data_IF_117101292843
#
_entry.id   IF_117101292843
#
_cell.length_a   1.000
_cell.length_b   1.000
_cell.length_c   1.000
_cell.angle_alpha   90.00
_cell.angle_beta   90.00
_cell.angle_gamma   90.00
#
_symmetry.space_group_name_H-M   'P 1'
#
loop_
_entity.id
_entity.type
_entity.pdbx_description
1 polymer ?
#
# COMPACT_ATOMS: atom_id res chain seq x y z
N UNK A 1 29.15 15.67 23.03
CA UNK A 1 27.37 15.41 22.69
C UNK A 1 27.23 15.22 21.63
N UNK A 2 26.82 13.93 21.18
CA UNK A 2 26.55 14.22 19.28
C UNK A 2 24.87 14.84 19.91
N UNK A 3 24.61 15.81 19.13
CA UNK A 3 22.93 15.86 19.47
C UNK A 3 22.25 15.33 18.32
N UNK A 4 21.70 13.75 19.45
CA UNK A 4 20.52 13.48 18.89
C UNK A 4 19.56 14.31 17.71
N UNK A 5 19.86 14.31 16.29
CA UNK A 5 18.72 14.69 15.76
C UNK A 5 17.26 13.95 15.70
N UNK A 6 16.47 15.03 15.99
CA UNK A 6 15.38 14.50 16.03
C UNK A 6 14.87 13.75 15.14
N UNK A 7 14.06 12.32 15.42
CA UNK A 7 13.98 11.77 14.29
C UNK A 7 13.29 12.61 13.03
N UNK A 8 14.04 12.06 11.40
CA UNK A 8 13.46 12.72 10.60
C UNK A 8 11.85 12.91 10.57
N UNK A 9 11.40 13.58 10.74
CA UNK A 9 9.37 13.82 10.62
C UNK A 9 9.35 13.22 9.40
N UNK A 10 8.29 12.83 9.17
CA UNK A 10 8.02 12.22 8.12
C UNK A 10 7.74 12.88 6.74
N UNK A 11 7.76 14.47 6.76
CA UNK A 11 7.43 15.69 6.23
C UNK A 11 8.57 15.60 5.40
N UNK A 12 9.81 15.05 4.86
CA UNK A 12 11.17 15.38 4.54
C UNK A 12 11.61 13.87 3.84
N UNK A 13 11.04 12.95 4.28
CA UNK A 13 11.36 11.50 3.40
C UNK A 13 12.62 10.82 4.54
N UNK A 14 13.10 9.86 3.62
CA UNK A 14 14.17 9.02 4.07
C UNK A 14 15.25 9.90 4.13
N UNK A 15 16.52 9.74 4.11
CA UNK A 15 17.77 10.00 4.31
C UNK A 15 18.57 9.05 3.16
N UNK A 16 19.67 9.79 2.70
CA UNK A 16 20.55 8.89 1.52
C UNK A 16 20.79 7.70 2.05
N UNK A 17 20.56 7.43 3.27
CA UNK A 17 20.49 5.39 3.41
C UNK A 17 19.77 5.16 3.77
N UNK A 18 18.34 5.66 3.37
CA UNK A 18 17.30 4.89 3.77
C UNK A 18 16.39 5.05 5.33
N UNK A 19 16.90 5.81 6.07
CA UNK A 19 15.99 6.10 7.28
C UNK A 19 15.58 7.19 7.46
N UNK A 20 14.42 6.84 8.27
CA UNK A 20 13.72 8.07 9.08
C UNK A 20 13.99 8.42 10.36
N UNK A 21 14.83 9.12 10.78
CA UNK A 21 15.43 9.05 12.38
C UNK A 21 16.27 8.14 12.21
N UNK A 22 15.91 7.17 13.32
CA UNK A 22 16.57 5.77 13.93
C UNK A 22 15.87 4.70 12.66
N UNK A 23 14.74 4.50 12.56
CA UNK A 23 13.85 3.42 11.66
C UNK A 23 14.35 3.27 10.58
N UNK A 24 13.95 2.40 9.75
CA UNK A 24 14.27 2.00 7.93
C UNK A 24 15.71 1.09 7.63
N UNK A 25 16.27 1.85 7.14
CA UNK A 25 17.54 1.50 6.44
C UNK A 25 17.41 0.51 5.22
N UNK A 26 18.73 -0.12 4.89
CA UNK A 26 18.60 -1.39 3.48
C UNK A 26 18.84 -2.24 4.42
N UNK A 27 18.53 -2.75 5.23
CA UNK A 27 18.83 -4.22 6.52
C UNK A 27 18.09 -5.36 5.23
N UNK A 28 18.93 -5.74 4.56
CA UNK A 28 18.91 -7.27 3.76
C UNK A 28 20.13 -7.98 3.45
N UNK A 29 19.84 -8.53 2.93
CA UNK A 29 21.13 -10.11 2.52
C UNK A 29 21.91 -9.88 1.50
N UNK A 30 23.11 -9.44 1.26
CA UNK A 30 24.17 -9.02 0.45
C UNK A 30 23.36 -9.18 -1.22
N UNK A 31 23.31 -9.92 -1.54
CA UNK A 31 22.86 -10.99 -2.62
C UNK A 31 21.79 -10.08 -2.94
N UNK A 32 20.55 -9.19 -2.35
CA UNK A 32 19.76 -8.23 -2.66
C UNK A 32 19.64 -7.18 -2.65
N UNK A 33 20.86 -6.39 -2.26
CA UNK A 33 21.23 -5.40 -2.53
C UNK A 33 21.22 -4.74 -3.76
N UNK A 34 22.19 -5.08 -4.41
CA UNK A 34 22.07 -4.73 -6.15
C UNK A 34 21.34 -4.38 -6.48
N UNK A 35 20.16 -5.07 -6.44
CA UNK A 35 18.55 -4.76 -6.92
C UNK A 35 17.43 -4.19 -6.00
N UNK A 36 17.78 -3.68 -4.85
CA UNK A 36 17.80 -2.67 -4.25
C UNK A 36 17.60 -1.27 -4.28
N UNK A 37 19.23 -1.09 -4.70
CA UNK A 37 19.60 -0.15 -5.42
C UNK A 37 19.22 0.12 -6.81
N UNK A 38 18.76 -1.02 -7.66
CA UNK A 38 18.49 -0.87 -8.78
C UNK A 38 16.72 -0.19 -8.96
N UNK A 39 16.10 -1.18 -7.94
CA UNK A 39 14.70 -0.48 -7.59
C UNK A 39 14.69 0.82 -7.07
N UNK A 40 15.75 1.10 -6.15
CA UNK A 40 15.39 2.57 -5.59
C UNK A 40 15.73 3.40 -6.95
N UNK A 41 16.74 3.82 -7.42
CA UNK A 41 16.95 4.03 -9.13
C UNK A 41 16.04 3.95 -9.72
N UNK A 42 14.90 3.15 -10.11
CA UNK A 42 13.98 3.13 -10.99
C UNK A 42 12.77 3.54 -10.38
N UNK A 43 12.96 3.81 -9.45
CA UNK A 43 11.59 4.43 -8.67
C UNK A 43 11.69 6.03 -8.58
N UNK A 44 13.24 6.75 -8.18
CA UNK A 44 13.30 7.91 -8.50
C UNK A 44 13.19 8.06 -9.42
N UNK A 45 13.71 7.74 -11.08
CA UNK A 45 12.91 7.99 -12.25
C UNK A 45 11.91 7.88 -12.62
N UNK A 46 11.23 6.68 -12.23
CA UNK A 46 9.80 6.95 -12.30
C UNK A 46 8.85 7.90 -11.61
N UNK A 47 9.73 8.82 -10.16
CA UNK A 47 8.98 9.66 -9.66
C UNK A 47 9.14 11.01 -10.26
N UNK A 48 9.75 11.49 -11.01
CA UNK A 48 10.17 12.36 -11.80
C UNK A 48 9.70 12.30 -13.19
N UNK A 49 9.79 11.21 -13.91
CA UNK A 49 9.10 10.95 -15.10
C UNK A 49 7.54 11.78 -15.25
N UNK A 50 7.39 12.80 -16.15
CA UNK A 50 5.76 13.28 -16.52
C UNK A 50 5.05 12.11 -16.76
N UNK A 51 5.80 11.22 -17.89
CA UNK A 51 5.30 10.27 -18.89
C UNK A 51 4.62 9.30 -18.15
N UNK A 52 5.56 8.62 -16.96
CA UNK A 52 4.98 7.87 -16.08
C UNK A 52 4.60 8.29 -14.99
N UNK A 53 3.78 9.48 -14.75
CA UNK A 53 2.81 10.02 -14.00
C UNK A 53 1.27 9.86 -14.20
N UNK A 54 1.50 10.71 -15.77
CA UNK A 54 0.64 10.84 -16.45
C UNK A 54 -0.42 9.27 -17.03
N UNK A 55 0.48 8.21 -17.07
CA UNK A 55 0.27 7.06 -17.09
C UNK A 55 -0.54 6.22 -16.25
N UNK A 56 -0.10 6.45 -14.99
CA UNK A 56 -0.26 6.24 -13.84
C UNK A 56 -1.51 6.71 -13.32
N UNK A 57 -1.96 8.21 -13.70
CA UNK A 57 -3.03 9.13 -13.20
C UNK A 57 -4.18 8.42 -14.59
N UNK A 58 -3.63 7.92 -15.24
CA UNK A 58 -4.64 7.56 -16.15
C UNK A 58 -5.24 6.12 -15.73
N UNK A 59 -4.49 5.12 -15.62
CA UNK A 59 -5.14 3.77 -14.84
C UNK A 59 -5.73 3.80 -13.42
N UNK A 60 -5.17 5.12 -12.93
CA UNK A 60 -5.92 5.55 -11.37
C UNK A 60 -7.48 6.03 -11.77
N UNK A 61 -7.24 6.84 -13.06
CA UNK A 61 -8.77 7.34 -13.26
C UNK A 61 -9.61 6.57 -14.42
N UNK A 62 -9.35 5.86 -14.87
CA UNK A 62 -9.92 4.70 -15.92
C UNK A 62 -9.85 3.38 -15.65
N UNK A 63 -8.94 3.04 -14.87
CA UNK A 63 -8.97 1.28 -14.41
C UNK A 63 -9.40 1.16 -13.30
N UNK A 64 -9.14 2.13 -11.98
CA UNK A 64 -8.94 1.81 -10.32
C UNK A 64 -10.20 2.20 -10.58
N UNK A 65 -10.60 3.57 -10.84
CA UNK A 65 -12.00 4.27 -10.83
C UNK A 65 -11.70 5.32 -9.44
N UNK A 66 -10.66 5.87 -9.40
CA UNK A 66 -10.60 6.82 -8.77
C UNK A 66 -10.63 8.32 -9.24
N UNK A 67 -11.22 9.59 -8.76
CA UNK A 67 -11.44 9.64 -6.79
C UNK A 67 -12.32 8.49 -6.43
N UNK A 68 -11.80 7.65 -5.45
CA UNK A 68 -12.79 6.78 -4.42
C UNK A 68 -14.33 8.47 -3.94
N UNK A 69 -15.18 7.69 -3.53
CA UNK A 69 -16.49 9.02 -2.75
C UNK A 69 -15.64 9.10 -1.37
N UNK A 70 -15.86 10.71 -0.97
CA UNK A 70 -16.03 10.87 0.41
C UNK A 70 -17.50 10.51 0.64
N UNK A 71 -18.05 9.12 1.47
CA UNK A 71 -19.31 9.52 1.66
C UNK A 71 -19.75 10.22 3.29
N UNK A 72 -20.75 10.98 3.35
CA UNK A 72 -21.27 11.91 4.54
C UNK A 72 -22.50 10.40 5.21
N UNK A 73 -21.81 9.90 6.05
CA UNK A 73 -22.74 8.98 7.02
C UNK A 73 -23.86 9.31 7.61
N UNK A 74 -24.96 10.05 7.18
CA UNK A 74 -25.74 10.77 8.25
C UNK A 74 -26.12 9.94 9.13
N UNK A 75 -27.04 8.89 9.15
CA UNK A 75 -27.38 8.25 10.14
C UNK A 75 -26.19 7.61 10.95
N UNK A 76 -25.47 7.42 10.87
CA UNK A 76 -24.18 7.32 12.25
C UNK A 76 -24.16 8.32 12.23
N UNK A 77 -24.29 10.04 12.12
CA UNK A 77 -23.84 11.01 12.68
C UNK A 77 -25.21 11.44 13.57
N UNK A 78 -26.24 11.27 12.89
CA UNK A 78 -27.26 11.46 13.56
C UNK A 78 -27.62 10.70 15.27
N UNK A 79 -27.08 9.32 14.63
CA UNK A 79 -26.89 8.46 15.63
C UNK A 79 -26.31 8.41 17.03
N UNK A 80 -24.90 9.52 16.31
CA UNK A 80 -23.76 9.67 17.88
C UNK A 80 -23.81 11.46 18.34
N UNK A 81 -25.04 11.43 17.62
CA UNK A 81 -25.33 13.05 18.16
C UNK A 81 -24.11 14.12 18.62
N UNK A 82 -23.12 13.68 17.99
CA UNK A 82 -21.24 14.29 18.41
C UNK A 82 -20.82 14.98 16.66
N UNK A 83 -20.27 14.34 16.41
CA UNK A 83 -18.79 14.53 15.18
C UNK A 83 -19.85 14.24 13.67
N UNK A 84 -19.31 14.93 12.64
CA UNK A 84 -20.00 14.17 11.36
C UNK A 84 -19.31 13.55 10.89
N UNK A 85 -19.70 12.38 10.67
CA UNK A 85 -18.73 11.03 10.33
C UNK A 85 -18.80 11.22 8.79
N UNK A 86 -17.78 10.90 8.21
CA UNK A 86 -17.19 10.22 6.64
C UNK A 86 -16.80 9.28 6.58
N UNK A 87 -16.83 8.52 5.27
CA UNK A 87 -16.27 7.68 5.23
C UNK A 87 -15.44 7.38 3.68
N UNK A 88 -14.02 7.53 3.70
CA UNK A 88 -13.66 7.25 2.22
C UNK A 88 -13.51 5.73 2.27
N UNK A 89 -14.35 6.04 0.86
CA UNK A 89 -14.53 4.63 0.28
C UNK A 89 -13.61 3.95 -0.75
N UNK A 90 -12.78 3.84 0.15
CA UNK A 90 -11.38 2.68 -0.69
C UNK A 90 -11.80 1.44 -1.37
N UNK A 91 -13.18 0.85 -0.17
CA UNK A 91 -13.58 -0.21 -0.79
C UNK A 91 -14.59 -0.28 -2.47
N UNK A 92 -14.83 0.57 -3.20
CA UNK A 92 -15.20 1.21 -4.19
C UNK A 92 -14.13 1.07 -5.29
N UNK A 93 -12.92 1.15 -5.14
CA UNK A 93 -12.07 1.01 -6.14
C UNK A 93 -12.16 -0.43 -6.37
N UNK A 94 -11.74 -0.31 -8.21
CA UNK A 94 -11.28 -1.82 -8.75
C UNK A 94 -10.12 -2.96 -7.65
N UNK A 95 -11.23 -4.16 -7.56
CA UNK A 95 -10.59 -4.94 -6.67
C UNK A 95 -10.77 -4.86 -4.84
N UNK A 96 -11.55 -4.12 -4.74
CA UNK A 96 -12.31 -3.78 -3.39
C UNK A 96 -11.52 -3.41 -2.41
N UNK A 97 -10.39 -2.31 -2.45
CA UNK A 97 -9.84 -2.06 -1.70
C UNK A 97 -8.61 -1.22 -1.42
N UNK A 98 -7.77 -0.28 -0.68
CA UNK A 98 -6.78 1.05 -1.02
C UNK A 98 -5.77 0.12 -1.82
N UNK A 99 -5.13 -1.37 -2.01
CA UNK A 99 -3.95 -2.27 -2.31
C UNK A 99 -3.88 -1.74 -3.21
N UNK A 100 -4.77 -1.75 -4.28
CA UNK A 100 -4.71 -1.54 -5.75
C UNK A 100 -4.03 -0.37 -5.93
N UNK A 101 -3.72 1.19 -5.08
CA UNK A 101 -2.85 1.99 -5.44
C UNK A 101 -1.92 1.83 -5.25
N UNK A 102 -1.47 1.60 -3.77
CA UNK A 102 0.22 0.87 -4.23
C UNK A 102 0.86 0.01 -5.19
N UNK A 103 -0.26 -1.25 -5.38
CA UNK A 103 0.15 -2.16 -6.20
C UNK A 103 0.17 -1.61 -7.72
N UNK A 104 -0.85 -0.98 -8.10
CA UNK A 104 -0.11 -0.15 -9.71
C UNK A 104 0.97 0.51 -9.74
N UNK A 105 1.15 0.97 -8.88
CA UNK A 105 2.90 1.86 -8.79
C UNK A 105 3.59 0.39 -9.21
N UNK A 106 3.82 -0.13 -8.22
CA UNK A 106 4.80 -1.27 -8.33
C UNK A 106 4.80 -2.36 -9.52
N UNK A 107 3.64 -2.79 -9.60
CA UNK A 107 3.67 -3.49 -10.95
C UNK A 107 3.97 -2.95 -12.40
N UNK A 108 3.72 -0.93 -12.27
CA UNK A 108 4.42 -0.47 -13.29
C UNK A 108 6.14 -0.18 -13.48
N UNK A 109 6.61 -0.41 -12.38
CA UNK A 109 8.10 0.01 -11.66
C UNK A 109 8.93 -1.43 -12.18
N UNK A 110 7.63 -3.02 -12.12
CA UNK A 110 8.36 -3.82 -12.37
C UNK A 110 8.22 -4.31 -13.81
N UNK A 111 7.41 -3.97 -14.38
CA UNK A 111 7.47 -3.81 -16.23
C UNK A 111 8.49 -2.77 -16.42
N UNK A 112 8.60 -1.46 -15.94
CA UNK A 112 10.08 -1.05 -16.34
C UNK A 112 11.12 -1.16 -16.56
N UNK A 113 11.39 -2.04 -15.38
CA UNK A 113 12.75 -2.60 -15.26
C UNK A 113 13.21 -4.25 -15.77
N UNK A 114 12.03 -4.31 -16.71
CA UNK A 114 11.98 -5.63 -17.23
C UNK A 114 11.68 -7.08 -16.76
N UNK A 115 11.03 -6.56 -15.38
CA UNK A 115 11.16 -7.98 -14.28
C UNK A 115 9.57 -8.65 -15.33
N UNK A 116 10.04 -10.12 -15.93
CA UNK A 116 8.92 -11.22 -16.20
C UNK A 116 7.75 -11.72 -15.08
N UNK A 117 8.43 -11.52 -13.89
CA UNK A 117 7.68 -12.26 -12.29
C UNK A 117 7.56 -11.42 -11.81
N UNK A 118 6.16 -11.13 -11.01
CA UNK A 118 6.05 -10.66 -9.68
C UNK A 118 5.67 -11.94 -8.42
N UNK A 119 6.35 -11.23 -7.59
CA UNK A 119 5.82 -12.25 -6.46
C UNK A 119 5.16 -11.54 -5.70
N UNK A 120 4.38 -11.84 -4.76
CA UNK A 120 3.48 -11.26 -3.54
C UNK A 120 3.74 -12.04 -2.46
N UNK A 121 3.20 -11.74 -0.90
CA UNK A 121 2.55 -12.17 0.31
C UNK A 121 0.96 -11.52 0.73
N UNK A 122 0.19 -12.71 1.06
CA UNK A 122 -1.15 -12.08 1.14
C UNK A 122 -1.67 -12.78 2.54
N UNK A 123 -2.00 -12.32 3.64
CA UNK A 123 -2.52 -12.46 4.43
C UNK A 123 -4.38 -12.95 4.22
N UNK A 124 -4.85 -11.69 4.40
CA UNK A 124 -6.72 -11.60 4.08
C UNK A 124 -6.85 -11.88 2.45
N UNK A 125 -6.13 -12.19 2.29
CA UNK A 125 -6.06 -12.24 0.17
C UNK A 125 -5.94 -10.78 -0.15
N UNK A 126 -6.80 -9.70 -0.02
CA UNK A 126 -6.86 -8.46 -0.87
C UNK A 126 -5.49 -7.94 -1.18
N UNK A 127 -4.71 -8.18 -0.87
CA UNK A 127 -3.27 -7.48 -1.68
C UNK A 127 -2.88 -8.55 -2.90
N UNK A 128 -3.11 -9.64 -2.52
CA UNK A 128 -3.00 -10.94 -3.84
C UNK A 128 -3.86 -10.70 -4.73
N UNK A 129 -4.98 -10.50 -4.64
CA UNK A 129 -6.08 -9.64 -5.54
C UNK A 129 -5.62 -8.70 -6.23
N UNK A 130 -5.34 -7.73 -5.61
CA UNK A 130 -5.10 -6.01 -6.48
C UNK A 130 -3.91 -6.80 -7.21
N UNK A 131 -2.51 -7.84 -6.66
CA UNK A 131 -1.07 -7.81 -7.53
C UNK A 131 -1.66 -8.97 -8.72
N UNK A 132 -2.48 -9.88 -8.45
CA UNK A 132 -2.86 -10.72 -9.35
C UNK A 132 -3.70 -9.81 -10.68
N UNK A 133 -4.68 -8.99 -10.03
CA UNK A 133 -5.72 -8.28 -11.17
C UNK A 133 -4.36 -7.33 -12.04
N UNK A 134 -3.10 -6.61 -11.22
CA UNK A 134 -2.67 -6.01 -11.86
C UNK A 134 -1.73 -6.59 -13.21
N UNK A 135 -0.95 -8.12 -12.53
CA UNK A 135 -0.25 -8.52 -13.23
C UNK A 135 -0.76 -9.67 -14.86
N UNK A 136 -2.18 -9.54 -14.21
CA UNK A 136 -2.88 -10.18 -15.39
C UNK A 136 -3.43 -9.16 -16.72
N UNK A 137 -3.64 -7.95 -16.27
CA UNK A 137 -3.37 -6.91 -16.62
C UNK A 137 -2.09 -6.28 -17.64
N UNK A 138 -1.04 -6.76 -16.94
CA UNK A 138 -0.24 -6.14 -17.73
C UNK A 138 0.65 -7.48 -18.37
N UNK A 139 0.20 -8.41 -18.34
CA UNK A 139 0.72 -9.78 -18.69
C UNK A 139 2.12 -9.84 -18.10
N UNK A 140 1.83 -10.09 -16.93
CA UNK A 140 3.34 -10.42 -16.07
C UNK A 140 3.08 -11.80 -15.10
N UNK A 141 3.82 -12.62 -15.30
CA UNK A 141 3.85 -14.02 -14.46
C UNK A 141 3.23 -13.34 -13.17
N UNK A 142 2.86 -14.01 -12.27
CA UNK A 142 2.53 -13.98 -10.85
C UNK A 142 2.20 -15.26 -9.81
N UNK A 143 2.92 -14.99 -8.72
CA UNK A 143 2.81 -16.14 -8.15
C UNK A 143 2.48 -15.11 -6.02
N UNK A 144 1.82 -15.72 -5.79
CA UNK A 144 1.28 -14.99 -4.34
C UNK A 144 1.39 -16.19 -3.46
N UNK A 145 2.27 -15.48 -2.15
CA UNK A 145 2.50 -16.86 -1.17
C UNK A 145 1.20 -16.38 -0.17
N UNK A 146 0.61 -17.40 0.41
CA UNK A 146 -0.55 -17.50 1.32
C UNK A 146 -0.07 -18.77 2.29
N UNK A 147 -0.71 -18.15 3.34
CA UNK A 147 -0.53 -19.29 4.35
C UNK A 147 -2.00 -20.36 4.58
N UNK A 148 -1.77 -21.28 4.78
CA UNK A 148 -2.36 -22.01 4.54
C UNK A 148 -3.64 -22.42 5.59
N UNK A 149 -3.55 -21.52 6.50
CA UNK A 149 -4.65 -21.24 7.53
C UNK A 149 -5.27 -19.81 6.69
N UNK A 150 -4.92 -19.02 5.70
CA UNK A 150 -5.22 -18.07 5.68
C UNK A 150 -6.13 -18.41 4.42
N UNK A 151 -5.59 -19.33 3.22
CA UNK A 151 -6.25 -20.01 2.44
C UNK A 151 -8.00 -20.25 2.73
N UNK A 152 -7.58 -21.20 3.89
CA UNK A 152 -9.08 -21.67 4.07
C UNK A 152 -9.94 -20.74 4.72
N UNK A 153 -9.77 -19.88 5.21
CA UNK A 153 -10.19 -18.73 5.67
C UNK A 153 -10.72 -18.08 4.89
N UNK A 154 -10.09 -17.63 3.37
CA UNK A 154 -10.05 -16.55 2.56
C UNK A 154 -10.24 -16.96 1.28
N UNK A 155 -10.95 -18.62 1.24
CA UNK A 155 -11.54 -18.86 -0.13
C UNK A 155 -12.06 -17.74 -1.51
N UNK A 156 -12.85 -16.82 -1.03
CA UNK A 156 -13.07 -16.34 -2.11
C UNK A 156 -12.15 -15.68 -2.75
N UNK A 157 -11.43 -14.72 -1.99
CA UNK A 157 -9.65 -14.49 -2.39
C UNK A 157 -9.09 -14.84 -3.68
N UNK A 158 -9.05 -16.38 -2.84
CA UNK A 158 -8.23 -17.33 -3.61
C UNK A 158 -8.73 -17.83 -4.92
N UNK A 159 -9.86 -18.03 -4.65
CA UNK A 159 -10.20 -17.85 -6.13
C UNK A 159 -10.12 -17.24 -6.96
N UNK A 160 -10.57 -15.71 -7.02
CA UNK A 160 -10.25 -14.51 -7.38
C UNK A 160 -8.62 -14.57 -8.57
N UNK A 161 -7.53 -14.21 -7.64
CA UNK A 161 -6.08 -14.60 -7.42
C UNK A 161 -6.35 -15.90 -8.90
N UNK A 162 -6.62 -17.38 -8.74
CA UNK A 162 -6.62 -18.42 -9.71
C UNK A 162 -7.36 -17.81 -10.87
N UNK A 163 -8.62 -17.28 -10.78
CA UNK A 163 -9.40 -17.09 -12.05
C UNK A 163 -8.18 -15.75 -13.17
N UNK A 164 -7.57 -14.94 -12.56
CA UNK A 164 -7.29 -14.01 -13.22
C UNK A 164 -5.38 -14.84 -13.15
N UNK A 165 -5.30 -15.73 -13.26
CA UNK A 165 -3.91 -16.74 -13.63
C UNK A 165 -3.06 -16.86 -12.30
N UNK A 166 -3.36 -16.10 -11.47
CA UNK A 166 -2.48 -16.15 -10.32
C UNK A 166 -1.92 -17.81 -10.17
N UNK A 167 -0.52 -18.02 -9.61
CA UNK A 167 -0.43 -19.10 -8.89
C UNK A 167 -0.36 -18.82 -7.45
N UNK A 168 -1.35 -19.15 -6.50
CA UNK A 168 -1.45 -19.42 -5.15
C UNK A 168 -0.81 -20.66 -4.05
N UNK A 169 0.48 -20.01 -3.57
CA UNK A 169 1.69 -21.12 -3.01
C UNK A 169 0.68 -20.64 -1.57
N UNK A 170 0.57 -22.61 -1.45
CA UNK A 170 0.03 -22.49 0.30
C UNK A 170 1.73 -22.59 1.21
N UNK A 171 1.74 -21.87 2.21
CA UNK A 171 2.55 -21.53 3.67
C UNK A 171 2.45 -22.66 4.51
N UNK A 172 3.19 -23.90 4.87
CA UNK A 172 2.59 -24.58 6.04
C UNK A 172 3.68 -24.48 6.84
N UNK A 173 4.62 -23.88 6.79
CA UNK A 173 5.55 -23.52 7.68
C UNK A 173 5.23 -22.59 8.75
N UNK A 174 6.05 -22.70 10.40
CA UNK A 174 5.64 -21.91 11.30
C UNK A 174 3.91 -21.57 11.60
N UNK A 175 3.58 -20.71 11.94
CA UNK A 175 2.12 -20.59 12.09
C UNK A 175 1.30 -20.67 10.69
N UNK A 176 1.78 -20.92 9.77
CA UNK A 176 1.49 -20.93 8.36
C UNK A 176 0.11 -19.81 8.45
N UNK A 177 0.38 -18.57 8.53
CA UNK A 177 -0.28 -17.18 8.38
C UNK A 177 0.50 -16.43 7.47
N UNK A 178 0.36 -15.08 7.66
CA UNK A 178 1.26 -13.49 6.72
C UNK A 178 2.34 -13.73 6.88
N UNK A 179 2.91 -13.62 8.53
CA UNK A 179 4.60 -13.83 8.65
C UNK A 179 5.27 -14.79 7.66
N UNK A 180 4.96 -16.33 7.74
CA UNK A 180 5.31 -17.12 7.09
C UNK A 180 5.47 -17.17 5.52
N UNK A 181 4.22 -16.34 5.29
CA UNK A 181 4.11 -16.17 3.72
C UNK A 181 5.34 -15.20 3.29
N UNK A 182 5.53 -14.23 4.30
CA UNK A 182 6.70 -12.95 3.61
C UNK A 182 7.88 -13.74 4.24
N UNK A 183 8.04 -14.90 4.54
CA UNK A 183 9.06 -15.38 5.43
C UNK A 183 9.69 -16.73 3.15
N UNK A 184 8.60 -16.80 3.25
CA UNK A 184 8.67 -18.03 1.95
C UNK A 184 8.97 -17.23 0.84
N UNK A 185 8.09 -16.06 0.49
CA UNK A 185 8.10 -14.79 -0.76
C UNK A 185 9.27 -14.43 -0.76
N UNK A 186 10.19 -13.73 0.61
CA UNK A 186 11.46 -14.03 0.68
C UNK A 186 12.82 -14.47 0.14
N UNK A 187 12.35 -15.69 0.51
CA UNK A 187 13.57 -16.86 -0.11
C UNK A 187 13.04 -17.27 -1.51
N UNK A 188 12.07 -16.89 -2.08
CA UNK A 188 12.00 -16.83 -3.52
C UNK A 188 12.49 -15.71 -4.03
N UNK A 189 12.43 -14.79 -4.13
CA UNK A 189 13.03 -13.42 -4.35
C UNK A 189 14.36 -13.49 -3.71
N UNK A 190 15.03 -13.58 -3.15
CA UNK A 190 16.80 -14.04 -3.11
C UNK A 190 17.25 -15.07 -3.97
N UNK A 191 16.18 -16.24 -4.33
CA UNK A 191 16.97 -17.28 -5.54
C UNK A 191 16.42 -16.78 -6.64
N UNK A 192 15.43 -16.09 -6.64
CA UNK A 192 15.12 -15.73 -8.30
C UNK A 192 15.50 -14.05 -8.52
N UNK A 193 16.14 -13.35 -8.03
CA UNK A 193 16.76 -11.98 -7.47
C UNK A 193 16.07 -11.41 -9.33
N UNK A 194 17.09 -12.15 -10.01
CA UNK A 194 17.69 -10.81 -11.69
C UNK A 194 15.76 -11.41 -12.57
N UNK A 195 15.09 -12.31 -12.24
CA UNK A 195 13.76 -11.91 -12.93
C UNK A 195 12.68 -11.45 -12.09
N UNK A 196 12.71 -11.22 -11.06
CA UNK A 196 11.38 -11.48 -10.19
C UNK A 196 11.40 -10.34 -9.17
N UNK A 197 10.14 -9.49 -9.66
CA UNK A 197 9.73 -8.60 -8.73
C UNK A 197 9.12 -8.83 -7.25
N UNK A 198 9.48 -8.35 -6.30
CA UNK A 198 8.97 -8.83 -5.15
C UNK A 198 7.63 -7.11 -4.48
N UNK A 199 6.50 -7.59 -4.80
CA UNK A 199 5.44 -6.41 -4.54
C UNK A 199 4.80 -6.40 -3.41
N UNK A 200 5.37 -5.53 -2.44
CA UNK A 200 4.92 -5.88 -1.12
C UNK A 200 3.69 -4.47 -0.46
N UNK A 201 2.76 -4.93 0.02
CA UNK A 201 1.55 -4.78 0.14
C UNK A 201 1.39 -4.02 1.51
N UNK A 202 2.59 -3.73 2.10
CA UNK A 202 2.46 -2.99 3.44
C UNK A 202 3.61 -1.77 3.23
N UNK A 203 3.64 -1.22 4.54
CA UNK A 203 4.55 -0.17 4.83
C UNK A 203 5.91 -0.98 5.71
N UNK A 204 6.76 -2.03 5.54
CA UNK A 204 7.69 -3.13 5.68
C UNK A 204 8.82 -3.05 4.73
N UNK A 205 9.82 -3.72 5.19
CA UNK A 205 10.65 -3.97 4.24
C UNK A 205 11.93 -2.86 4.07
N UNK A 206 13.11 -3.25 3.08
CA UNK A 206 14.34 -2.31 2.96
C UNK A 206 13.51 -1.21 2.42
N UNK A 207 14.19 0.10 2.45
CA UNK A 207 14.50 1.07 1.51
C UNK A 207 14.57 0.47 0.28
N UNK A 208 14.18 0.90 -1.00
CA UNK A 208 13.33 2.20 -0.95
C UNK A 208 11.24 1.65 -0.48
N UNK A 209 10.86 0.32 -0.31
CA UNK A 209 9.57 0.27 -0.36
C UNK A 209 8.99 1.06 0.65
N UNK A 210 9.25 1.44 1.45
CA UNK A 210 8.65 2.37 2.94
C UNK A 210 7.81 3.29 1.99
N UNK A 211 8.55 4.36 1.15
CA UNK A 211 8.74 5.33 0.75
C UNK A 211 8.00 5.17 -0.33
N UNK A 212 8.07 3.64 -1.28
CA UNK A 212 7.57 3.86 -2.37
C UNK A 212 5.75 3.87 -1.87
N UNK A 213 5.80 2.73 -1.13
CA UNK A 213 4.03 2.55 -0.66
C UNK A 213 3.55 3.57 0.06
N UNK A 214 3.96 4.78 0.22
CA UNK A 214 3.72 5.47 0.92
C UNK A 214 3.24 6.93 -0.09
N UNK A 215 4.08 6.64 -0.95
CA UNK A 215 3.86 7.48 -2.42
C UNK A 215 2.75 7.60 -3.21
N UNK A 216 2.57 6.23 -3.22
CA UNK A 216 1.63 5.14 -3.99
C UNK A 216 0.17 5.26 -3.26
N UNK A 217 0.12 5.52 -2.23
CA UNK A 217 -0.94 5.31 -1.27
C UNK A 217 -0.97 7.02 -1.11
N UNK A 218 -0.68 8.37 -1.50
CA UNK A 218 -0.75 9.27 -0.73
C UNK A 218 -2.17 10.02 -1.54
N UNK A 219 -2.24 9.45 -2.44
CA UNK A 219 -3.41 9.57 -3.58
C UNK A 219 -4.55 9.45 -2.62
N UNK A 220 -5.08 8.60 -1.63
CA UNK A 220 -5.71 9.04 -0.16
C UNK A 220 -6.24 9.81 0.19
N UNK A 221 -4.93 10.84 0.69
CA UNK A 221 -4.70 11.81 1.25
C UNK A 221 -5.64 13.19 0.47
N UNK A 222 -4.50 13.16 -0.41
CA UNK A 222 -4.68 14.07 -1.62
C UNK A 222 -6.31 14.20 -1.76
N UNK A 223 -6.80 13.13 -2.19
CA UNK A 223 -8.23 13.21 -2.46
C UNK A 223 -9.13 14.03 -1.55
N UNK A 224 -8.80 13.34 -0.58
CA UNK A 224 -9.50 13.23 1.05
C UNK A 224 -9.78 14.37 1.39
N UNK A 225 -8.18 15.28 1.09
CA UNK A 225 -8.01 16.47 1.50
C UNK A 225 -8.66 17.80 1.10
N UNK A 226 -8.99 17.72 -0.39
CA UNK A 226 -9.99 18.19 -1.38
C UNK A 226 -11.37 17.96 -1.33
N UNK A 227 -11.57 16.76 -1.08
CA UNK A 227 -13.01 16.32 -1.00
C UNK A 227 -13.33 17.10 0.52
N UNK A 228 -12.87 17.19 1.30
CA UNK A 228 -13.38 17.72 2.28
C UNK A 228 -13.38 18.90 2.38
N UNK A 229 -12.36 20.04 1.98
CA UNK A 229 -12.59 21.10 1.94
C UNK A 229 -13.54 22.05 0.79
N UNK A 230 -14.26 20.94 -0.59
CA UNK A 230 -15.15 21.19 -1.15
C UNK A 230 -16.55 20.55 -0.21
N UNK A 231 -16.79 19.77 0.80
CA UNK A 231 -17.76 19.17 1.72
C UNK A 231 -18.22 20.16 2.53
N UNK A 232 -17.04 20.67 3.23
CA UNK A 232 -17.13 21.36 4.61
C UNK A 232 -16.47 22.63 4.66
N UNK A 233 -15.53 23.01 3.56
CA UNK A 233 -14.59 24.08 3.71
C UNK A 233 -13.53 23.97 4.52
N UNK A 234 -13.34 22.93 5.35
CA UNK A 234 -12.61 22.46 6.07
C UNK A 234 -11.30 21.15 6.02
N UNK A 235 -10.83 21.22 6.75
CA UNK A 235 -9.85 19.57 7.10
C UNK A 235 -10.98 19.24 8.59
N UNK A 236 -10.94 17.94 8.47
CA UNK A 236 -11.52 17.00 9.15
C UNK A 236 -10.60 16.80 10.73
N UNK A 237 -11.25 17.25 12.05
CA UNK A 237 -10.56 17.12 13.22
C UNK A 237 -9.84 15.69 13.75
N UNK A 238 -10.52 14.76 13.56
CA UNK A 238 -9.98 13.42 13.50
C UNK A 238 -9.83 12.49 12.00
N UNK A 239 -8.85 11.53 12.12
CA UNK A 239 -8.26 10.50 11.22
C UNK A 239 -8.79 9.53 12.06
N UNK A 240 -9.29 8.71 11.71
CA UNK A 240 -9.28 6.73 11.77
C UNK A 240 -8.94 5.84 10.83
N UNK A 241 -7.94 5.07 11.31
CA UNK A 241 -7.92 4.03 10.11
C UNK A 241 -7.39 2.88 11.19
N UNK A 242 -7.44 2.01 10.59
CA UNK A 242 -7.49 0.32 11.18
C UNK A 242 -5.55 0.49 10.58
N UNK A 243 -5.09 -0.31 11.70
CA UNK A 243 -3.79 -0.56 10.73
C UNK A 243 -3.54 -1.88 11.16
N UNK A 244 -3.24 -2.23 10.08
CA UNK A 244 -2.42 -4.20 10.09
C UNK A 244 -0.93 -3.45 9.36
N UNK A 245 -0.49 -3.51 8.52
CA UNK A 245 0.85 -3.36 7.85
C UNK A 245 0.96 -1.81 7.96
N UNK A 246 -0.27 -0.84 8.04
CA UNK A 246 0.00 0.05 8.13
C UNK A 246 -0.26 0.85 6.56
N UNK A 247 -0.68 0.29 5.30
CA UNK A 247 -0.64 1.15 4.08
C UNK A 247 -2.03 1.89 3.84
N UNK A 248 -2.53 1.80 4.18
CA UNK A 248 -3.90 2.12 4.39
C UNK A 248 -4.05 3.48 5.40
N UNK A 249 -2.87 3.90 6.25
CA UNK A 249 -2.81 5.42 7.30
C UNK A 249 -1.56 5.97 6.70
N UNK A 250 -0.71 5.60 6.05
CA UNK A 250 1.13 6.08 5.65
C UNK A 250 0.88 7.55 5.15
N UNK A 251 -0.20 7.68 4.40
CA UNK A 251 -0.38 9.07 4.26
C UNK A 251 -0.94 10.04 4.84
N UNK A 252 -1.98 9.73 6.03
CA UNK A 252 -2.62 10.16 6.71
C UNK A 252 -2.69 11.42 7.13
N UNK A 253 -1.23 12.14 6.98
CA UNK A 253 -0.41 13.67 7.65
C UNK A 253 -0.61 14.41 6.49
N UNK A 254 -0.67 14.08 5.05
CA UNK A 254 -1.21 14.71 4.37
C UNK A 254 -2.71 15.61 4.38
N UNK A 255 -3.49 14.86 5.18
CA UNK A 255 -4.83 15.49 5.08
C UNK A 255 -5.32 15.95 6.61
N UNK A 256 -4.45 15.92 7.53
CA UNK A 256 -4.26 16.80 8.52
C UNK A 256 -3.18 17.51 9.10
N UNK A 257 -3.29 18.45 10.06
CA UNK A 257 -2.38 19.36 10.95
C UNK A 257 -2.19 18.41 12.64
N UNK A 258 -2.89 17.59 12.86
CA UNK A 258 -3.00 16.82 13.98
C UNK A 258 -3.45 15.85 14.41
N UNK A 259 -2.85 14.86 15.07
CA UNK A 259 -3.52 13.39 14.68
C UNK A 259 -3.38 12.62 15.88
N UNK A 260 -4.62 11.66 16.34
CA UNK A 260 -4.60 10.85 17.44
C UNK A 260 -4.99 9.82 16.67
N UNK A 261 -4.34 8.71 17.36
CA UNK A 261 -4.34 7.32 17.05
C UNK A 261 -5.51 6.05 17.71
N UNK A 262 -6.57 5.25 16.84
CA UNK A 262 -7.30 4.51 17.36
C UNK A 262 -7.56 3.89 16.44
N UNK A 263 -6.91 2.12 16.48
CA UNK A 263 -7.01 1.65 15.45
C UNK A 263 -8.32 0.93 15.00
N UNK A 264 -8.69 0.94 13.55
CA UNK A 264 -10.15 0.23 13.07
C UNK A 264 -10.09 0.30 11.51
N UNK A 265 -10.76 -0.87 11.32
CA UNK A 265 -10.55 -1.22 9.77
C UNK A 265 -10.93 -0.23 8.43
N UNK A 266 -11.26 0.98 8.77
CA UNK A 266 -11.88 1.80 7.97
C UNK A 266 -11.43 3.38 8.17
N UNK A 267 -11.03 3.90 7.06
CA UNK A 267 -10.87 5.27 7.37
C UNK A 267 -12.38 5.99 7.55
N UNK A 268 -12.00 6.23 8.77
CA UNK A 268 -13.53 7.42 9.75
C UNK A 268 -12.65 8.67 9.56
N UNK A 269 -13.82 9.86 8.98
CA UNK A 269 -12.91 10.85 9.31
C UNK A 269 -14.39 11.57 10.08
N UNK A 270 -14.07 12.81 11.50
CA UNK A 270 -15.15 12.99 12.34
C UNK A 270 -14.66 14.43 12.41
N UNK A 271 -15.93 15.12 12.35
CA UNK A 271 -15.88 16.50 12.60
C UNK A 271 -16.49 17.08 13.78
N UNK A 272 -15.73 17.51 15.01
CA UNK A 272 -16.10 17.92 16.24
C UNK A 272 -17.38 18.88 15.70
N UNK A 273 -18.46 18.61 16.01
CA UNK A 273 -19.79 20.15 16.50
C UNK A 273 -18.80 20.95 17.36
N UNK A 274 -18.95 22.17 17.03
CA UNK A 274 -18.43 23.56 17.53
C UNK A 274 -19.81 23.98 18.48
#
# INVERSE_FOLDING_TARGET
>A
MTILQQPNSFRTGPDERGHFGIYGGRFVAETLMPLILELEKAYNEAKADPAFQKQMAGYLKNYIGRPSPLYFAERLTEHFKGAKIYFKREDLNHTGAHKVNNVLGQIMLAKRMGKPRVIAETGAGMHGVATATLCAKFGIECVVYMGAVDIDRQQPNVQRMKALGAEVRPVTSGSSTLKDAMNDALRDWVTNVSNTFYCIGTVAGPHPYPAMVRDFQSIIGNETREQMMEAEGRLPDSLIACIGGGSNAIDRKSTRLNSSHLGISYAVFCLKKK
#
